data_IF_002198882459
#
_entry.id   IF_002198882459
#
_cell.length_a   1.000
_cell.length_b   1.000
_cell.length_c   1.000
_cell.angle_alpha   90.00
_cell.angle_beta   90.00
_cell.angle_gamma   90.00
#
_symmetry.space_group_name_H-M   'P 1'
#
loop_
_entity.id
_entity.type
_entity.pdbx_description
1 polymer ?
#
# COMPACT_ATOMS: atom_id res chain seq x y z
N UNK A 1 9.09 -36.84 -37.64
CA UNK A 1 8.84 -35.99 -37.81
C UNK A 1 7.65 -35.43 -37.35
N UNK A 2 8.18 -33.83 -36.35
CA UNK A 2 7.74 -33.59 -35.31
C UNK A 2 6.65 -32.94 -36.04
N UNK A 3 5.12 -33.35 -35.71
CA UNK A 3 3.64 -32.20 -36.08
C UNK A 3 4.21 -30.47 -35.47
N UNK A 4 4.56 -29.72 -36.65
CA UNK A 4 3.72 -28.24 -36.36
C UNK A 4 2.64 -27.72 -35.69
N UNK A 5 2.57 -27.76 -34.11
CA UNK A 5 1.52 -26.65 -33.60
C UNK A 5 1.70 -25.76 -34.26
N UNK A 6 0.94 -25.03 -35.15
CA UNK A 6 0.78 -23.92 -35.47
C UNK A 6 -0.13 -23.26 -34.94
N UNK A 7 0.25 -22.30 -33.48
CA UNK A 7 -0.89 -21.58 -32.84
C UNK A 7 -1.09 -20.25 -34.51
N UNK A 8 -2.62 -20.12 -34.38
CA UNK A 8 -2.87 -19.11 -34.76
C UNK A 8 -2.64 -17.92 -35.03
N UNK A 9 -1.70 -17.32 -35.21
CA UNK A 9 -1.10 -15.93 -35.15
C UNK A 9 -2.57 -14.68 -35.94
N UNK A 10 -3.29 -14.44 -35.48
CA UNK A 10 -4.08 -13.60 -35.98
C UNK A 10 -3.27 -12.36 -37.24
N UNK A 11 -3.38 -12.69 -38.22
CA UNK A 11 -2.87 -11.74 -39.32
C UNK A 11 -3.09 -10.29 -39.63
N UNK A 12 -3.82 -9.77 -38.63
CA UNK A 12 -4.07 -8.12 -38.64
C UNK A 12 -3.41 -7.61 -37.02
N UNK A 13 -2.59 -8.97 -36.28
CA UNK A 13 -1.92 -7.85 -34.87
C UNK A 13 -0.51 -7.01 -35.40
N UNK A 14 -0.64 -6.06 -34.33
CA UNK A 14 0.45 -4.93 -35.32
C UNK A 14 1.78 -5.83 -35.09
N UNK A 15 2.34 -6.56 -34.33
CA UNK A 15 3.62 -7.47 -33.85
C UNK A 15 4.22 -7.65 -35.52
N UNK A 16 3.18 -8.13 -36.45
CA UNK A 16 3.51 -8.81 -37.82
C UNK A 16 3.32 -8.25 -39.16
N UNK A 17 2.36 -7.10 -38.69
CA UNK A 17 1.76 -6.47 -40.17
C UNK A 17 2.38 -4.95 -39.19
N UNK A 18 2.61 -4.50 -40.33
CA UNK A 18 3.15 -2.56 -40.59
C UNK A 18 1.78 -2.12 -40.91
N UNK A 19 0.81 -2.46 -41.54
CA UNK A 19 -0.55 -0.96 -41.74
C UNK A 19 -1.61 -1.95 -40.99
N UNK A 20 -1.30 -2.54 -39.91
CA UNK A 20 -2.30 -2.85 -38.64
C UNK A 20 -2.70 -1.76 -38.10
N UNK A 21 -4.10 -1.06 -37.93
CA UNK A 21 -4.62 0.03 -37.86
C UNK A 21 -4.24 0.67 -35.90
N UNK A 22 -3.64 -0.62 -35.37
CA UNK A 22 -2.95 -0.39 -33.88
C UNK A 22 -1.67 -0.45 -34.03
N UNK A 23 -0.78 -0.47 -34.79
CA UNK A 23 0.43 -0.50 -34.91
C UNK A 23 0.92 1.04 -34.56
N UNK A 24 0.39 1.58 -34.45
CA UNK A 24 1.09 2.96 -33.70
C UNK A 24 0.94 2.77 -32.04
N UNK A 25 -0.01 2.07 -31.69
CA UNK A 25 -0.60 1.73 -29.93
C UNK A 25 1.04 1.13 -29.60
N UNK A 26 1.96 0.74 -30.42
CA UNK A 26 3.38 0.54 -29.74
C UNK A 26 4.56 0.79 -30.62
N UNK A 27 5.48 0.74 -29.40
CA UNK A 27 6.93 1.08 -30.34
C UNK A 27 7.80 0.33 -30.45
N UNK A 28 7.90 0.59 -31.82
CA UNK A 28 9.10 -0.96 -32.49
C UNK A 28 10.36 -0.16 -32.39
N UNK A 29 11.87 -0.98 -32.12
CA UNK A 29 13.02 -0.90 -32.79
C UNK A 29 13.02 -0.78 -34.34
N UNK A 30 14.14 -0.47 -34.82
CA UNK A 30 14.62 -0.54 -36.05
C UNK A 30 14.32 -1.79 -36.58
N UNK A 31 15.15 -2.89 -35.84
CA UNK A 31 14.70 -4.52 -36.42
C UNK A 31 13.30 -4.77 -36.14
N UNK A 32 11.99 -4.11 -35.81
CA UNK A 32 10.96 -4.18 -35.72
C UNK A 32 10.12 -4.66 -34.46
N UNK A 33 11.27 -5.17 -33.58
CA UNK A 33 10.81 -5.88 -31.84
C UNK A 33 10.06 -4.70 -31.30
N UNK A 34 8.81 -4.97 -30.53
CA UNK A 34 7.79 -3.98 -29.78
C UNK A 34 8.82 -3.77 -28.64
N UNK A 35 9.00 -2.99 -28.30
CA UNK A 35 9.21 -2.19 -27.31
C UNK A 35 8.81 -2.74 -25.92
N UNK A 36 8.96 -3.40 -24.50
CA UNK A 36 7.92 -4.19 -23.64
C UNK A 36 8.57 -3.51 -22.36
N UNK A 37 7.58 -4.04 -21.22
CA UNK A 37 7.65 -3.53 -19.79
C UNK A 37 9.24 -4.73 -19.49
N UNK A 38 10.24 -3.96 -19.25
CA UNK A 38 11.41 -4.99 -18.31
C UNK A 38 12.33 -5.86 -18.86
N UNK A 39 12.34 -5.83 -20.45
CA UNK A 39 12.54 -7.26 -21.31
C UNK A 39 11.47 -8.49 -21.47
N UNK A 40 10.16 -8.24 -21.15
CA UNK A 40 9.15 -8.95 -21.05
C UNK A 40 8.96 -9.05 -22.56
N UNK A 41 8.90 -9.94 -23.13
CA UNK A 41 8.54 -9.62 -24.78
C UNK A 41 6.95 -9.75 -24.75
N UNK A 42 5.92 -10.77 -23.77
CA UNK A 42 5.11 -10.85 -23.59
C UNK A 42 3.98 -9.92 -22.98
N UNK A 43 4.39 -8.89 -22.67
CA UNK A 43 4.06 -7.66 -22.29
C UNK A 43 4.66 -6.38 -22.96
N UNK A 44 4.23 -6.53 -24.36
CA UNK A 44 4.43 -4.90 -25.05
C UNK A 44 3.81 -3.70 -24.70
N UNK A 45 4.76 -2.64 -24.59
CA UNK A 45 4.37 -1.68 -24.12
C UNK A 45 3.64 -0.72 -24.71
N UNK A 46 2.94 -0.43 -24.79
CA UNK A 46 1.94 1.23 -25.00
C UNK A 46 2.38 2.44 -25.42
N UNK A 47 2.37 3.06 -26.65
CA UNK A 47 2.91 4.04 -26.83
C UNK A 47 1.68 5.16 -26.63
N UNK A 48 2.01 5.97 -25.45
CA UNK A 48 0.63 7.12 -25.80
C UNK A 48 0.77 8.14 -26.56
N UNK A 49 1.62 7.98 -27.58
CA UNK A 49 1.33 9.43 -28.64
C UNK A 49 0.15 8.88 -29.50
N UNK A 50 -0.38 7.93 -29.49
CA UNK A 50 -1.38 7.64 -30.27
C UNK A 50 -2.57 8.23 -29.24
N UNK A 51 -3.38 9.10 -30.16
CA UNK A 51 -4.50 9.61 -29.98
C UNK A 51 -5.48 8.46 -29.73
N UNK A 52 -5.35 7.57 -31.10
CA UNK A 52 -6.66 6.58 -30.85
C UNK A 52 -6.51 5.42 -29.82
N UNK A 53 -5.20 5.56 -29.14
CA UNK A 53 -4.87 4.56 -27.88
C UNK A 53 -5.54 5.32 -26.61
N UNK A 54 -4.96 6.39 -26.48
CA UNK A 54 -5.53 7.88 -25.50
C UNK A 54 -7.21 7.63 -25.64
N UNK A 55 -7.74 7.77 -26.68
CA UNK A 55 -9.34 7.60 -26.50
C UNK A 55 -9.61 6.22 -26.51
N UNK A 56 -8.95 5.17 -26.74
CA UNK A 56 -9.25 3.76 -26.18
C UNK A 56 -9.56 3.92 -24.53
N UNK A 57 -8.16 4.12 -23.98
CA UNK A 57 -7.88 4.41 -22.46
C UNK A 57 -8.57 5.07 -21.93
N UNK A 58 -8.71 6.32 -21.82
CA UNK A 58 -9.36 7.56 -20.95
C UNK A 58 -9.75 8.72 -21.89
N UNK A 59 -9.54 9.17 -23.13
CA UNK A 59 -10.31 10.37 -24.25
C UNK A 59 -11.15 10.04 -24.02
N UNK A 60 -11.84 9.21 -24.87
CA UNK A 60 -13.38 8.82 -25.25
C UNK A 60 -14.26 8.77 -24.33
N UNK A 61 -15.58 8.81 -24.82
CA UNK A 61 -16.80 8.62 -24.19
C UNK A 61 -17.01 6.85 -23.63
N UNK A 62 -16.39 6.20 -24.09
CA UNK A 62 -16.40 4.74 -24.39
C UNK A 62 -15.35 3.71 -23.62
N UNK A 63 -14.38 5.09 -23.50
CA UNK A 63 -12.89 4.83 -23.02
C UNK A 63 -12.88 3.63 -21.93
N UNK A 64 -11.87 2.59 -21.75
CA UNK A 64 -11.83 1.44 -20.76
C UNK A 64 -12.15 1.96 -19.10
N UNK A 65 -11.66 3.19 -18.71
CA UNK A 65 -11.25 4.06 -17.71
C UNK A 65 -12.66 4.39 -17.23
N UNK A 66 -13.62 5.35 -18.16
CA UNK A 66 -15.10 5.52 -18.16
C UNK A 66 -16.17 4.65 -17.75
N UNK A 67 -15.76 3.10 -18.81
CA UNK A 67 -16.95 2.24 -18.77
C UNK A 67 -17.51 1.78 -18.18
N UNK A 68 -16.27 1.19 -17.04
CA UNK A 68 -16.17 0.48 -15.88
C UNK A 68 -16.91 1.23 -14.83
N UNK A 69 -16.60 3.02 -14.65
CA UNK A 69 -17.26 3.58 -14.05
C UNK A 69 -18.76 4.15 -13.71
N UNK A 70 -19.37 3.59 -15.29
CA UNK A 70 -20.25 3.91 -15.97
C UNK A 70 -21.25 3.00 -15.11
N UNK A 71 -23.01 3.25 -15.34
CA UNK A 71 -23.71 2.14 -15.37
C UNK A 71 -23.62 1.28 -16.34
N UNK A 72 -24.11 0.10 -16.09
CA UNK A 72 -24.37 -0.93 -15.27
C UNK A 72 -23.40 -1.05 -13.88
N UNK A 73 -22.20 -1.21 -14.21
CA UNK A 73 -21.35 -1.36 -12.91
C UNK A 73 -20.81 -0.75 -12.33
N UNK A 74 -21.11 0.44 -12.08
CA UNK A 74 -20.41 1.42 -11.21
C UNK A 74 -19.07 1.24 -10.44
N UNK A 75 -17.86 0.64 -10.97
CA UNK A 75 -17.30 0.91 -10.28
C UNK A 75 -16.33 2.31 -9.12
N UNK A 76 -15.93 1.94 -8.00
CA UNK A 76 -15.35 2.71 -7.10
C UNK A 76 -14.16 3.72 -7.68
N UNK A 77 -13.45 3.31 -8.19
CA UNK A 77 -12.24 3.85 -9.06
C UNK A 77 -11.10 2.56 -9.58
N UNK A 78 -9.51 3.01 -9.82
CA UNK A 78 -8.62 2.32 -10.37
C UNK A 78 -7.59 2.23 -9.57
N UNK A 79 -6.98 0.89 -9.64
CA UNK A 79 -5.52 1.16 -9.23
C UNK A 79 -4.67 1.03 -10.51
N UNK A 80 -3.77 1.58 -10.99
CA UNK A 80 -2.69 1.86 -11.64
C UNK A 80 -1.73 0.99 -11.75
N UNK A 81 -1.45 0.07 -12.81
CA UNK A 81 -0.07 -1.08 -12.65
C UNK A 81 1.00 -0.11 -13.04
N UNK A 82 1.98 -0.40 -12.07
CA UNK A 82 3.20 -0.03 -12.43
C UNK A 82 3.50 1.25 -13.27
N UNK A 83 2.60 2.29 -12.81
CA UNK A 83 2.23 4.17 -13.06
C UNK A 83 3.24 4.46 -13.39
N UNK A 84 4.60 4.47 -12.62
CA UNK A 84 5.82 5.60 -12.86
C UNK A 84 6.59 4.74 -14.65
N UNK A 85 6.20 4.18 -15.03
CA UNK A 85 6.43 3.56 -16.45
C UNK A 85 5.72 3.84 -17.30
N UNK A 86 4.67 4.34 -17.52
CA UNK A 86 3.60 5.12 -18.19
C UNK A 86 3.98 5.80 -19.45
N UNK A 87 3.77 6.30 -20.30
CA UNK A 87 4.17 7.24 -21.46
C UNK A 87 4.80 7.05 -22.82
N UNK A 88 5.41 7.61 -23.38
CA UNK A 88 5.46 7.79 -24.91
C UNK A 88 6.78 7.24 -25.24
N UNK A 89 7.05 6.60 -26.56
CA UNK A 89 8.12 6.44 -26.76
C UNK A 89 9.19 4.88 -26.42
N UNK A 90 7.72 4.47 -25.80
CA UNK A 90 8.64 3.21 -25.11
C UNK A 90 9.10 3.58 -23.43
N UNK A 91 9.22 4.73 -23.34
CA UNK A 91 9.92 5.60 -22.37
C UNK A 91 8.75 5.76 -21.26
N UNK A 92 9.22 7.11 -20.21
CA UNK A 92 8.03 7.57 -19.39
C UNK A 92 7.84 9.27 -19.78
N UNK A 93 7.80 9.43 -20.89
CA UNK A 93 7.93 11.05 -21.41
C UNK A 93 6.36 11.19 -21.44
N UNK A 94 6.45 12.03 -20.75
CA UNK A 94 4.43 12.83 -20.89
C UNK A 94 3.77 12.00 -19.41
N UNK A 95 4.45 11.32 -18.50
CA UNK A 95 3.91 10.18 -17.76
C UNK A 95 2.90 11.17 -16.69
N UNK A 96 3.10 12.23 -16.47
CA UNK A 96 1.85 12.64 -15.39
C UNK A 96 1.14 13.45 -16.17
N UNK A 97 1.10 13.67 -17.82
CA UNK A 97 0.10 14.28 -18.36
C UNK A 97 -0.60 13.14 -18.70
N UNK A 98 -0.34 12.19 -18.66
CA UNK A 98 -1.61 11.11 -18.85
C UNK A 98 -2.20 10.14 -18.06
N UNK A 99 -0.91 10.38 -16.75
CA UNK A 99 -2.47 10.06 -15.62
C UNK A 99 -3.31 11.00 -15.11
N UNK A 100 -2.53 12.70 -14.94
CA UNK A 100 -3.74 13.45 -14.77
C UNK A 100 -4.87 13.33 -15.84
N UNK A 101 -4.82 12.80 -17.27
CA UNK A 101 -5.96 12.66 -18.02
C UNK A 101 -6.89 11.56 -18.08
N UNK A 102 -5.95 10.38 -17.61
CA UNK A 102 -6.77 9.13 -16.72
C UNK A 102 -7.54 9.32 -15.35
N UNK A 103 -7.52 10.10 -14.52
CA UNK A 103 -7.61 10.86 -13.52
C UNK A 103 -8.65 11.72 -13.77
N UNK A 104 -8.76 12.41 -14.63
CA UNK A 104 -9.73 13.86 -14.89
C UNK A 104 -10.98 12.78 -15.52
N UNK A 105 -10.60 11.69 -16.42
CA UNK A 105 -11.25 11.00 -16.88
C UNK A 105 -12.40 10.25 -16.15
N UNK A 106 -12.25 9.43 -14.97
CA UNK A 106 -12.55 9.10 -14.18
C UNK A 106 -13.35 10.08 -12.66
N UNK A 107 -13.07 11.18 -12.69
CA UNK A 107 -13.06 12.31 -12.35
C UNK A 107 -14.63 12.39 -12.39
N UNK A 108 -14.52 12.58 -14.13
CA UNK A 108 -15.73 13.41 -14.79
C UNK A 108 -16.93 12.30 -14.74
N UNK A 109 -16.86 11.32 -14.88
CA UNK A 109 -17.82 9.96 -14.76
C UNK A 109 -18.26 9.86 -13.65
N UNK A 110 -17.12 9.72 -12.25
CA UNK A 110 -17.93 9.62 -10.74
C UNK A 110 -16.81 10.56 -10.16
N UNK A 111 -17.26 11.46 -9.51
CA UNK A 111 -16.50 12.84 -9.00
C UNK A 111 -15.88 11.99 -7.60
N UNK A 112 -16.05 11.40 -6.86
CA UNK A 112 -15.70 10.70 -5.59
C UNK A 112 -14.59 8.94 -6.41
N UNK A 113 -14.82 8.87 -7.86
CA UNK A 113 -13.71 8.15 -8.18
C UNK A 113 -12.14 8.15 -7.15
N UNK A 114 -11.77 6.79 -6.53
CA UNK A 114 -10.61 6.82 -6.07
C UNK A 114 -9.90 6.71 -7.21
N UNK A 115 -8.34 7.26 -7.61
CA UNK A 115 -7.72 6.64 -8.30
C UNK A 115 -6.01 6.54 -7.95
N UNK A 116 -5.74 5.67 -7.76
CA UNK A 116 -3.90 5.48 -6.79
C UNK A 116 -3.09 4.51 -7.87
N UNK A 117 -1.91 4.43 -7.60
CA UNK A 117 -1.06 3.84 -8.40
C UNK A 117 -0.25 3.13 -8.09
N UNK A 118 0.81 2.07 -8.60
CA UNK A 118 1.85 1.61 -7.99
C UNK A 118 3.05 2.53 -8.03
N UNK A 119 3.12 2.23 -7.15
CA UNK A 119 4.81 3.04 -7.04
C UNK A 119 5.73 2.20 -5.95
N UNK A 120 6.50 1.50 -6.27
CA UNK A 120 7.68 0.89 -5.54
C UNK A 120 8.89 1.86 -5.15
N UNK A 121 8.54 3.06 -5.56
CA UNK A 121 9.60 4.14 -5.51
C UNK A 121 9.28 5.40 -4.26
N UNK A 122 9.43 6.49 -4.88
CA UNK A 122 8.70 7.90 -4.22
C UNK A 122 7.80 8.63 -4.95
N UNK A 123 6.40 7.55 -4.70
CA UNK A 123 5.44 8.59 -5.25
C UNK A 123 4.64 9.68 -4.72
N UNK A 124 5.70 10.68 -4.49
CA UNK A 124 5.78 11.86 -3.89
C UNK A 124 5.18 12.96 -5.12
N UNK A 125 6.27 12.98 -6.06
CA UNK A 125 5.89 13.75 -7.04
C UNK A 125 4.46 13.44 -7.87
N UNK A 126 4.12 12.44 -8.18
CA UNK A 126 2.72 12.44 -8.48
C UNK A 126 1.23 12.84 -7.36
N UNK A 127 1.69 12.82 -6.71
CA UNK A 127 0.42 13.44 -5.72
C UNK A 127 0.44 14.78 -5.44
N UNK A 128 1.85 15.64 -5.21
CA UNK A 128 1.77 16.40 -5.15
C UNK A 128 1.55 17.56 -6.30
N UNK A 129 1.35 16.96 -7.49
CA UNK A 129 0.95 17.28 -8.95
C UNK A 129 -0.74 16.93 -9.14
N UNK A 130 -1.32 16.51 -8.21
CA UNK A 130 -2.80 16.06 -7.47
C UNK A 130 -3.38 15.10 -9.19
N UNK A 131 -2.14 14.38 -9.76
CA UNK A 131 -2.36 13.61 -10.85
C UNK A 131 -3.00 12.10 -9.96
N UNK A 132 -3.07 12.09 -9.03
CA UNK A 132 -3.55 10.42 -8.27
C UNK A 132 -3.81 11.02 -7.12
N UNK A 133 -4.96 10.34 -6.54
CA UNK A 133 -5.07 10.56 -4.94
C UNK A 133 -4.49 9.64 -4.52
N UNK A 134 -4.11 8.88 -4.17
CA UNK A 134 -2.95 8.17 -3.14
C UNK A 134 -2.09 7.16 -4.24
N UNK A 135 -1.36 6.35 -3.68
CA UNK A 135 -0.24 5.77 -4.28
C UNK A 135 -0.56 4.17 -3.06
N UNK A 136 0.15 3.23 -3.76
CA UNK A 136 0.16 1.60 -3.14
C UNK A 136 1.70 2.61 -2.24
N UNK A 137 1.55 2.38 -0.61
CA UNK A 137 2.35 3.47 0.09
C UNK A 137 3.67 2.15 0.86
N UNK A 138 4.17 1.37 -0.56
CA UNK A 138 5.67 0.64 -0.19
C UNK A 138 6.65 1.51 0.46
N UNK A 139 6.68 2.76 0.07
CA UNK A 139 8.20 3.50 0.56
C UNK A 139 7.74 4.11 2.10
N UNK A 140 6.59 4.55 1.88
CA UNK A 140 5.83 5.32 3.85
C UNK A 140 5.79 4.85 4.34
N UNK A 141 5.37 3.44 4.38
CA UNK A 141 4.75 2.11 5.05
C UNK A 141 5.26 0.83 4.83
N UNK A 142 5.17 -0.20 4.03
CA UNK A 142 5.83 -1.43 4.22
C UNK A 142 6.61 -1.40 4.34
N UNK A 143 7.78 -0.96 3.53
CA UNK A 143 9.77 -0.58 3.51
C UNK A 143 10.05 -0.69 4.76
N UNK A 144 9.37 1.04 5.88
CA UNK A 144 10.27 0.93 7.27
C UNK A 144 9.32 -0.15 8.35
N UNK A 145 8.15 -0.21 8.30
CA UNK A 145 7.50 -1.61 8.96
C UNK A 145 8.82 -2.81 8.27
N UNK A 146 8.97 -3.26 7.94
CA UNK A 146 10.14 -4.18 7.34
C UNK A 146 11.43 -4.14 7.68
N UNK A 147 11.61 -3.14 7.53
CA UNK A 147 13.09 -3.05 8.29
C UNK A 147 13.09 -3.07 10.03
N UNK A 148 12.16 -2.41 10.38
CA UNK A 148 11.94 -2.62 11.78
C UNK A 148 11.24 -3.87 12.15
N UNK A 149 9.83 -4.65 11.68
CA UNK A 149 9.72 -5.73 12.40
C UNK A 149 10.33 -6.68 12.14
N UNK A 150 10.76 -7.04 10.90
CA UNK A 150 11.17 -8.41 9.61
C UNK A 150 12.84 -8.35 9.79
N UNK A 151 13.36 -7.49 9.80
CA UNK A 151 14.94 -6.74 9.83
C UNK A 151 15.22 -7.11 8.63
N UNK A 152 14.51 -6.65 7.60
CA UNK A 152 14.98 -6.87 6.21
C UNK A 152 14.38 -5.73 5.16
N UNK A 153 15.26 -5.53 4.13
CA UNK A 153 15.03 -4.16 3.51
C UNK A 153 14.00 -5.22 2.23
N UNK A 154 13.92 -4.10 0.89
CA UNK A 154 12.82 -4.43 -0.08
C UNK A 154 13.83 -5.74 -1.05
N UNK A 155 14.95 -5.72 -0.92
CA UNK A 155 16.30 -6.54 -2.03
C UNK A 155 16.08 -8.20 -1.18
N UNK A 156 15.45 -7.98 0.67
CA UNK A 156 15.41 -9.26 0.80
C UNK A 156 16.67 -9.16 1.67
N UNK A 157 17.49 -7.81 1.85
CA UNK A 157 18.86 -8.10 2.23
C UNK A 157 18.66 -7.86 3.61
N UNK A 158 19.68 -8.00 5.23
CA UNK A 158 19.20 -7.98 6.07
C UNK A 158 19.35 -6.46 6.69
N UNK A 159 18.48 -5.86 7.18
CA UNK A 159 18.49 -4.41 7.23
C UNK A 159 17.65 -4.30 9.03
N UNK A 160 18.55 -3.87 9.74
CA UNK A 160 18.00 -3.34 11.53
C UNK A 160 18.00 -1.70 11.60
N UNK A 161 16.88 -1.33 11.22
CA UNK A 161 16.48 0.09 11.96
C UNK A 161 15.92 -0.25 13.33
N UNK A 162 16.34 0.81 14.15
CA UNK A 162 15.67 1.18 15.36
C UNK A 162 14.40 1.97 15.01
N UNK A 163 13.57 2.32 16.52
CA UNK A 163 12.24 2.64 16.30
C UNK A 163 12.13 4.26 15.57
N UNK A 164 13.54 5.08 16.16
CA UNK A 164 13.92 6.13 16.13
C UNK A 164 13.98 6.44 14.11
N UNK A 165 14.52 5.46 13.96
CA UNK A 165 15.15 5.22 12.42
C UNK A 165 13.73 5.44 11.65
N UNK A 166 13.29 4.07 12.01
CA UNK A 166 11.80 4.09 11.49
C UNK A 166 11.17 5.14 11.06
N UNK A 167 10.35 5.80 12.44
CA UNK A 167 9.82 7.08 12.53
C UNK A 167 10.56 7.91 11.40
N UNK A 168 11.42 8.58 11.83
CA UNK A 168 12.34 9.43 11.22
C UNK A 168 11.66 9.48 9.21
N UNK A 169 12.21 7.67 9.12
CA UNK A 169 11.37 7.66 7.72
C UNK A 169 10.23 7.73 7.20
N UNK A 170 9.36 7.32 8.20
CA UNK A 170 7.60 7.21 7.78
C UNK A 170 7.72 8.65 7.98
N UNK A 171 8.24 9.81 8.97
CA UNK A 171 7.55 11.09 8.93
C UNK A 171 8.01 11.87 8.03
N UNK A 172 9.30 11.59 7.57
CA UNK A 172 10.12 12.49 6.28
C UNK A 172 9.16 12.03 4.98
N UNK A 173 9.07 11.03 5.02
CA UNK A 173 7.98 10.47 3.89
C UNK A 173 6.49 11.08 3.78
N UNK A 174 5.82 11.48 5.40
CA UNK A 174 4.41 11.72 5.30
C UNK A 174 4.56 13.57 5.00
N UNK A 175 5.57 14.04 5.80
CA UNK A 175 6.02 15.42 6.20
C UNK A 175 5.68 16.45 4.35
N UNK A 176 6.24 15.07 3.00
CA UNK A 176 5.81 16.14 1.31
C UNK A 176 4.75 15.29 0.90
N UNK A 177 3.98 14.89 1.85
CA UNK A 177 2.17 14.81 1.33
C UNK A 177 1.21 15.63 2.23
N UNK A 178 0.26 16.22 1.85
CA UNK A 178 -0.79 16.80 2.81
C UNK A 178 -1.32 16.36 3.37
N UNK A 179 -2.38 16.46 3.89
CA UNK A 179 -2.91 15.93 5.60
C UNK A 179 -3.98 14.89 4.94
N UNK A 180 -4.61 15.97 3.39
CA UNK A 180 -5.47 14.61 2.60
C UNK A 180 -5.05 13.47 2.46
N UNK A 181 -4.08 13.66 1.46
CA UNK A 181 -2.84 12.81 0.73
C UNK A 181 -2.39 11.54 2.06
N UNK A 182 -1.64 11.99 3.26
CA UNK A 182 -1.63 11.30 4.52
C UNK A 182 -2.55 10.23 4.62
N UNK A 183 -3.71 10.75 4.73
CA UNK A 183 -4.87 10.12 4.86
C UNK A 183 -5.51 9.07 3.91
N UNK A 184 -4.97 9.31 2.40
CA UNK A 184 -5.57 8.23 1.64
C UNK A 184 -4.56 7.27 1.13
N UNK A 185 -3.28 7.61 1.24
CA UNK A 185 -2.09 6.17 1.20
C UNK A 185 -2.79 5.34 1.46
N UNK A 186 -2.46 4.42 0.45
CA UNK A 186 -2.97 2.77 0.76
C UNK A 186 -1.93 2.00 1.07
N UNK A 187 -2.43 1.55 2.72
CA UNK A 187 -1.39 1.22 3.52
C UNK A 187 -0.88 -0.37 3.79
N UNK A 188 -0.12 -0.88 2.82
CA UNK A 188 -0.34 -2.74 3.35
C UNK A 188 1.12 -3.00 3.63
N UNK A 189 1.17 -4.24 4.03
CA UNK A 189 2.36 -5.14 4.67
C UNK A 189 2.95 -5.68 3.73
N UNK A 190 2.09 -5.74 2.38
CA UNK A 190 3.05 -7.08 1.19
C UNK A 190 1.76 -6.95 0.13
N UNK A 191 2.15 -8.00 -0.64
CA UNK A 191 0.80 -7.62 -2.09
C UNK A 191 1.85 -8.95 -2.61
N UNK A 192 1.08 -9.41 -4.10
CA UNK A 192 1.00 -9.84 -5.04
C UNK A 192 2.72 -9.93 -5.42
N UNK A 193 3.03 -8.92 -5.54
CA UNK A 193 4.56 -8.33 -5.97
C UNK A 193 5.48 -8.63 -5.13
N UNK A 194 5.47 -8.94 -3.59
CA UNK A 194 6.79 -9.49 -2.51
C UNK A 194 6.32 -10.54 -1.88
N UNK A 195 7.26 -10.90 -1.07
CA UNK A 195 7.11 -11.65 -0.09
C UNK A 195 6.33 -11.94 0.84
N UNK A 196 5.15 -12.60 1.68
CA UNK A 196 4.61 -12.61 2.46
C UNK A 196 5.46 -12.21 3.38
N UNK A 197 4.53 -10.89 4.51
CA UNK A 197 4.91 -10.46 5.64
C UNK A 197 5.75 -11.29 6.78
N UNK A 198 4.44 -12.59 6.96
CA UNK A 198 4.84 -13.28 7.76
C UNK A 198 5.85 -14.57 7.42
N UNK A 199 6.21 -14.50 6.19
CA UNK A 199 7.16 -15.22 5.68
C UNK A 199 8.93 -14.47 6.16
N UNK A 200 8.83 -12.76 5.84
CA UNK A 200 10.04 -11.86 5.97
C UNK A 200 9.84 -12.10 7.59
N UNK A 201 9.15 -12.03 8.66
CA UNK A 201 9.23 -12.25 9.64
C UNK A 201 10.10 -13.03 9.70
N UNK A 202 9.88 -14.50 9.85
CA UNK A 202 10.83 -16.05 9.67
C UNK A 202 10.35 -16.25 11.55
N UNK A 203 11.73 -15.86 12.21
CA UNK A 203 12.03 -17.02 13.75
C UNK A 203 10.83 -15.39 14.57
N UNK A 204 10.47 -14.35 14.08
CA UNK A 204 9.90 -13.16 14.48
C UNK A 204 8.55 -13.16 14.44
N UNK A 205 7.91 -14.02 13.81
CA UNK A 205 6.62 -14.28 14.08
C UNK A 205 5.64 -13.62 14.50
N UNK A 206 6.14 -13.62 16.19
CA UNK A 206 5.50 -13.27 16.90
C UNK A 206 5.25 -11.71 16.96
N UNK A 207 5.75 -11.20 16.01
CA UNK A 207 5.77 -9.66 15.70
C UNK A 207 4.79 -9.26 14.93
N UNK A 208 3.93 -10.18 14.00
CA UNK A 208 3.12 -10.35 12.96
C UNK A 208 1.81 -9.03 13.41
N UNK A 209 1.23 -9.59 14.78
CA UNK A 209 0.34 -8.66 15.61
C UNK A 209 0.43 -7.55 15.76
N UNK A 210 1.60 -6.75 16.00
CA UNK A 210 2.35 -5.81 15.87
C UNK A 210 2.38 -4.78 14.46
N UNK A 211 2.36 -5.36 13.78
CA UNK A 211 1.71 -4.99 12.11
C UNK A 211 0.45 -4.80 11.94
N UNK A 212 -0.41 -5.65 12.34
CA UNK A 212 -1.79 -5.55 12.08
C UNK A 212 -2.00 -4.32 12.93
N UNK A 213 -1.75 -4.51 14.49
CA UNK A 213 -1.92 -2.79 14.97
C UNK A 213 -1.66 -1.43 14.65
N UNK A 214 -0.45 -1.30 14.03
CA UNK A 214 -0.02 -0.49 13.22
C UNK A 214 -0.76 -0.09 12.08
N UNK A 215 -1.11 -1.37 11.33
CA UNK A 215 -1.81 -1.00 10.41
C UNK A 215 -2.93 0.01 10.34
N UNK A 216 -3.97 -0.60 11.20
CA UNK A 216 -5.45 -0.16 11.55
C UNK A 216 -5.48 1.33 12.41
N UNK A 217 -3.94 1.58 12.99
CA UNK A 217 -3.64 2.82 13.49
C UNK A 217 -3.07 4.10 13.59
N UNK A 218 -2.53 3.80 11.84
CA UNK A 218 -2.04 4.46 11.57
C UNK A 218 -2.39 5.13 10.71
N UNK A 219 -2.34 6.42 9.81
CA UNK A 219 -3.04 7.17 8.92
C UNK A 219 -2.73 6.20 7.44
N UNK A 220 -3.86 6.59 6.36
CA UNK A 220 -4.25 5.81 5.19
C UNK A 220 -5.00 5.02 5.27
N UNK A 221 -5.43 4.64 4.28
CA UNK A 221 -6.34 3.22 4.16
C UNK A 221 -5.35 1.97 4.28
N UNK A 222 -5.88 1.02 5.03
CA UNK A 222 -5.61 0.09 5.36
C UNK A 222 -5.79 -0.89 4.32
N UNK A 223 -5.36 -1.85 3.73
CA UNK A 223 -5.22 -2.95 2.64
C UNK A 223 -4.99 -4.29 3.32
N UNK A 224 -5.55 -5.08 3.51
CA UNK A 224 -5.24 -6.57 3.48
C UNK A 224 -4.85 -7.43 2.53
N UNK A 225 -3.77 -7.77 2.23
CA UNK A 225 -3.32 -8.76 0.76
C UNK A 225 -4.14 -9.95 1.74
N UNK A 226 -4.85 -10.80 0.99
CA UNK A 226 -5.72 -11.74 1.18
C UNK A 226 -5.13 -12.93 1.78
N UNK A 227 -5.59 -13.58 2.86
CA UNK A 227 -4.85 -14.34 3.65
C UNK A 227 -3.57 -14.14 4.87
N UNK A 228 -3.68 -12.44 4.83
CA UNK A 228 -2.39 -12.29 5.82
C UNK A 228 -3.44 -12.01 7.11
N UNK A 229 -5.14 -12.16 7.03
CA UNK A 229 -5.57 -11.85 8.36
C UNK A 229 -5.81 -13.80 8.86
N UNK A 230 -5.80 -14.58 8.23
CA UNK A 230 -5.24 -16.00 8.69
C UNK A 230 -3.88 -16.42 8.52
N UNK A 231 -3.02 -15.92 8.14
CA UNK A 231 -1.44 -16.29 8.87
C UNK A 231 -1.13 -16.96 7.05
N UNK A 232 -1.76 -16.50 5.91
CA UNK A 232 -0.47 -17.23 5.16
C UNK A 232 0.91 -16.71 4.58
N UNK A 233 1.27 -17.88 4.62
CA UNK A 233 2.69 -17.90 4.27
C UNK A 233 3.13 -17.57 2.48
N UNK A 234 4.65 -17.63 2.30
CA UNK A 234 4.74 -17.59 0.79
C UNK A 234 6.14 -16.73 0.88
N UNK A 235 7.07 -17.08 -0.03
CA UNK A 235 7.97 -16.14 -0.29
C UNK A 235 7.55 -15.31 -1.74
N UNK A 236 8.40 -14.90 -2.38
CA UNK A 236 8.39 -14.06 -3.54
C UNK A 236 7.55 -14.81 -4.47
N UNK A 237 6.70 -13.90 -5.79
CA UNK A 237 6.10 -14.10 -6.68
C UNK A 237 7.19 -15.77 -7.74
N UNK A 238 6.20 -16.99 -7.83
CA UNK A 238 4.54 -16.65 -7.44
C UNK A 238 4.64 -17.14 -5.99
N UNK A 239 5.10 -17.70 -5.31
CA UNK A 239 4.85 -18.37 -3.94
C UNK A 239 3.95 -17.38 -3.09
N UNK A 240 3.35 -16.19 -3.29
CA UNK A 240 3.14 -15.13 -2.22
C UNK A 240 1.67 -15.61 -2.73
N UNK A 241 1.23 -15.89 -3.64
CA UNK A 241 0.29 -16.28 -4.85
C UNK A 241 -0.81 -17.28 -4.26
N UNK A 242 -0.49 -18.01 -2.93
CA UNK A 242 -1.13 -19.57 -2.64
C UNK A 242 -2.56 -18.95 -2.10
N UNK A 243 -3.47 -20.39 -3.09
CA UNK A 243 -4.36 -20.20 -2.80
C UNK A 243 -5.21 -19.73 -1.00
N UNK A 244 -6.22 -19.40 -1.14
CA UNK A 244 -6.88 -19.03 0.18
C UNK A 244 -7.24 -20.36 0.92
N UNK A 245 -6.64 -20.55 2.13
CA UNK A 245 -7.16 -21.87 2.98
C UNK A 245 -8.45 -21.83 3.78
N UNK A 246 -9.15 -21.74 2.65
CA UNK A 246 -10.67 -22.22 3.26
C UNK A 246 -11.13 -22.98 4.50
N UNK A 247 -10.26 -24.11 4.50
CA UNK A 247 -10.60 -25.13 5.85
C UNK A 247 -9.70 -24.56 7.36
N UNK A 248 -10.99 -24.21 8.06
CA UNK A 248 -10.96 -23.33 9.37
C UNK A 248 -9.70 -23.73 10.43
N UNK A 249 -9.08 -25.10 9.92
CA UNK A 249 -8.25 -25.54 10.66
C UNK A 249 -6.70 -25.08 9.98
N UNK A 250 -6.76 -24.76 9.07
CA UNK A 250 -5.55 -24.03 8.13
C UNK A 250 -5.33 -22.64 8.73
N UNK A 251 -6.33 -21.98 9.47
CA UNK A 251 -6.33 -20.71 9.72
C UNK A 251 -5.81 -20.13 11.20
N UNK A 252 -4.90 -18.98 11.08
CA UNK A 252 -4.56 -18.47 12.23
C UNK A 252 -6.10 -17.50 12.90
N UNK A 253 -6.72 -18.87 13.91
CA UNK A 253 -7.97 -17.79 14.31
C UNK A 253 -7.43 -16.87 14.99
N UNK A 254 -6.56 -16.72 15.82
CA UNK A 254 -6.31 -15.62 17.04
C UNK A 254 -6.05 -14.55 15.98
N UNK A 255 -4.96 -14.27 15.14
CA UNK A 255 -4.55 -13.76 14.20
C UNK A 255 -6.05 -12.76 13.24
N UNK A 256 -6.49 -13.66 12.63
CA UNK A 256 -8.33 -13.34 12.67
C UNK A 256 -8.90 -12.83 13.38
N UNK A 257 -8.93 -12.88 14.49
CA UNK A 257 -9.76 -11.92 15.73
C UNK A 257 -8.85 -10.95 15.99
N UNK A 258 -8.10 -10.64 15.87
CA UNK A 258 -7.20 -9.54 16.09
C UNK A 258 -7.35 -8.67 14.72
N UNK A 259 -7.46 -8.83 13.54
CA UNK A 259 -8.01 -8.26 12.18
C UNK A 259 -9.64 -7.76 12.50
N UNK A 260 -10.69 -8.46 12.97
CA UNK A 260 -11.84 -8.13 13.31
C UNK A 260 -12.08 -7.08 14.42
N UNK A 261 -10.89 -7.23 15.44
CA UNK A 261 -10.96 -6.28 16.78
C UNK A 261 -10.70 -5.04 16.04
N UNK A 262 -9.54 -5.21 15.31
CA UNK A 262 -8.66 -3.84 14.66
C UNK A 262 -9.49 -2.65 14.13
N UNK A 263 -9.85 -3.39 12.88
CA UNK A 263 -11.08 -3.25 11.92
C UNK A 263 -12.51 -2.43 12.43
N UNK A 264 -13.00 -3.38 13.30
CA UNK A 264 -14.05 -2.24 14.11
C UNK A 264 -13.69 -1.70 15.36
N UNK A 265 -12.32 -1.12 15.49
CA UNK A 265 -11.87 0.35 16.63
C UNK A 265 -12.04 1.33 15.91
N UNK A 266 -10.91 0.95 14.24
CA UNK A 266 -10.52 1.54 13.35
C UNK A 266 -12.03 2.38 12.67
N UNK A 267 -12.97 1.52 12.51
CA UNK A 267 -14.45 2.07 12.01
C UNK A 267 -15.13 3.30 12.99
N UNK A 268 -15.19 2.63 14.38
CA UNK A 268 -15.60 3.06 15.47
C UNK A 268 -15.14 4.75 15.75
N UNK A 269 -13.78 4.45 15.84
CA UNK A 269 -12.79 5.85 16.11
C UNK A 269 -12.93 7.05 14.77
N UNK A 270 -13.05 7.77 14.76
CA UNK A 270 -12.63 9.11 14.09
C UNK A 270 -11.47 9.39 14.06
N UNK A 271 -10.34 9.30 15.18
CA UNK A 271 -8.99 9.76 15.14
C UNK A 271 -8.03 8.57 14.62
N UNK A 272 -8.69 7.45 14.86
CA UNK A 272 -7.81 6.37 13.74
C UNK A 272 -8.11 6.91 12.49
N UNK A 273 -8.75 7.32 11.88
CA UNK A 273 -9.35 7.49 10.92
C UNK A 273 -8.92 8.58 9.33
N UNK A 274 -8.93 10.00 10.28
CA UNK A 274 -9.03 11.12 10.14
C UNK A 274 -8.10 12.26 10.59
N UNK A 275 -7.77 11.46 12.17
CA UNK A 275 -7.02 12.08 13.25
C UNK A 275 -5.47 12.67 12.71
N UNK A 276 -4.95 13.66 12.92
CA UNK A 276 -3.58 13.90 13.14
C UNK A 276 -3.10 12.57 13.57
N UNK A 277 -1.35 12.38 13.44
CA UNK A 277 -0.42 11.37 13.61
C UNK A 277 0.67 11.88 14.24
N UNK A 278 1.01 11.96 15.84
CA UNK A 278 2.16 12.46 16.57
C UNK A 278 3.15 11.64 16.98
N UNK A 279 4.42 11.41 16.63
CA UNK A 279 4.94 10.66 17.65
C UNK A 279 5.28 10.89 18.78
N UNK A 280 5.48 10.11 19.62
CA UNK A 280 5.61 10.94 21.66
C UNK A 280 6.87 10.16 21.86
N UNK A 281 7.14 8.95 21.47
CA UNK A 281 8.39 7.73 21.81
C UNK A 281 8.90 7.39 20.61
N UNK A 282 10.13 7.13 20.68
CA UNK A 282 10.43 6.23 18.87
C UNK A 282 11.87 6.19 19.27
N UNK A 283 12.18 5.36 20.66
CA UNK A 283 13.78 4.81 21.19
C UNK A 283 13.87 2.84 20.84
N UNK A 284 15.13 2.40 20.14
CA UNK A 284 15.65 1.03 20.14
C UNK A 284 14.28 0.28 19.63
N UNK A 285 13.39 -0.21 20.51
CA UNK A 285 12.32 -1.00 20.14
C UNK A 285 10.80 -0.62 20.26
N UNK A 286 11.08 0.47 20.76
CA UNK A 286 9.23 1.22 21.15
C UNK A 286 9.09 2.12 20.13
N UNK A 287 8.01 2.23 19.79
CA UNK A 287 7.19 3.41 19.47
C UNK A 287 6.17 3.72 19.99
N UNK A 288 5.54 4.78 20.22
CA UNK A 288 4.39 5.71 20.63
C UNK A 288 4.54 6.32 20.07
N UNK A 289 3.06 6.51 19.85
CA UNK A 289 2.36 7.78 18.71
C UNK A 289 1.03 7.87 19.46
N UNK A 290 0.20 9.41 19.05
CA UNK A 290 -0.72 10.12 19.46
C UNK A 290 -1.84 10.12 18.25
N UNK A 291 -3.23 9.57 17.95
CA UNK A 291 -3.63 10.21 17.07
C UNK A 291 -5.20 11.03 17.43
N UNK A 292 -5.14 11.74 17.14
CA UNK A 292 -5.88 13.23 17.50
C UNK A 292 -6.68 13.88 16.54
N UNK A 293 -8.33 13.40 16.22
CA UNK A 293 -9.25 13.90 16.39
C UNK A 293 -10.38 15.02 17.15
N UNK A 294 -10.32 16.02 16.74
CA UNK A 294 -11.44 17.25 17.96
C UNK A 294 -11.02 16.70 19.26
N UNK A 295 -11.87 16.02 19.81
CA UNK A 295 -11.77 15.61 20.85
C UNK A 295 -11.79 14.06 21.55
N UNK A 296 -11.13 13.25 20.19
CA UNK A 296 -10.89 11.70 20.39
C UNK A 296 -9.59 12.20 20.40
N UNK A 297 -8.64 11.27 20.82
CA UNK A 297 -7.16 10.80 21.75
C UNK A 297 -7.14 9.55 21.48
N UNK A 298 -6.37 9.01 21.08
CA UNK A 298 -5.95 7.22 20.72
C UNK A 298 -4.61 7.20 20.94
N UNK A 299 -3.79 7.02 21.99
CA UNK A 299 -2.67 6.10 22.07
C UNK A 299 -2.15 5.04 21.57
N UNK A 300 -1.11 4.86 21.27
CA UNK A 300 -0.94 3.34 20.60
C UNK A 300 1.03 2.96 21.14
N UNK A 301 0.84 2.03 21.36
CA UNK A 301 2.35 1.92 21.69
C UNK A 301 2.61 0.54 21.14
N UNK A 302 3.81 0.49 20.99
CA UNK A 302 4.32 -0.95 20.28
C UNK A 302 5.88 -1.06 20.37
N UNK A 303 5.61 -2.53 21.50
CA UNK A 303 7.08 -2.86 21.29
C UNK A 303 7.73 -4.03 20.90
N UNK A 304 8.82 -3.90 19.97
CA UNK A 304 8.92 -5.29 19.40
C UNK A 304 10.09 -6.10 20.08
N UNK A 305 10.67 -5.74 21.34
CA UNK A 305 11.60 -6.27 22.39
C UNK A 305 11.20 -6.67 23.26
N UNK A 306 12.03 -6.64 24.52
CA UNK A 306 11.63 -7.72 25.75
C UNK A 306 10.87 -6.88 26.74
N UNK A 307 10.24 -6.88 27.96
CA UNK A 307 9.69 -6.27 28.61
C UNK A 307 9.89 -5.23 28.94
N UNK A 308 9.38 -3.63 29.51
CA UNK A 308 9.81 -2.47 29.62
C UNK A 308 8.97 -1.57 30.01
N UNK A 309 9.69 -0.61 30.93
CA UNK A 309 8.75 0.76 31.11
C UNK A 309 9.37 2.11 30.26
N UNK A 310 8.17 2.83 29.73
CA UNK A 310 8.66 3.54 28.80
C UNK A 310 7.97 5.33 29.71
N UNK A 311 8.64 6.00 30.18
CA UNK A 311 8.18 7.29 30.52
C UNK A 311 8.25 7.85 29.19
N UNK A 312 6.52 8.61 29.22
CA UNK A 312 6.08 9.19 27.64
C UNK A 312 6.03 10.39 28.39
N UNK A 313 6.66 11.89 28.06
CA UNK A 313 6.96 12.88 28.01
C UNK A 313 5.47 13.61 28.61
N UNK A 314 5.51 14.82 29.08
CA UNK A 314 4.11 15.58 29.35
C UNK A 314 3.78 16.32 27.61
N UNK A 315 3.11 16.25 27.33
CA UNK A 315 2.44 16.57 26.28
C UNK A 315 0.65 17.27 26.40
N UNK A 316 0.67 18.24 25.69
CA UNK A 316 -0.85 18.75 25.89
C UNK A 316 -2.13 17.78 24.76
N UNK A 317 -1.26 16.74 24.18
CA UNK A 317 -2.07 15.75 23.13
C UNK A 317 -2.08 14.47 24.57
N UNK A 318 -1.90 14.39 25.22
CA UNK A 318 -1.90 13.76 26.23
C UNK A 318 -2.89 13.73 27.90
N UNK A 319 -2.72 15.05 27.67
CA UNK A 319 -4.20 15.88 28.61
C UNK A 319 -5.19 15.51 28.97
N UNK A 320 -5.81 14.20 29.18
CA UNK A 320 -7.05 13.98 29.06
C UNK A 320 -7.34 13.20 30.49
N UNK A 321 -8.69 12.99 30.43
CA UNK A 321 -9.37 12.83 32.40
C UNK A 321 -8.72 11.35 32.44
N UNK A 322 -8.77 10.48 31.63
CA UNK A 322 -8.16 9.57 31.64
C UNK A 322 -7.82 8.00 30.06
N UNK A 323 -7.06 7.05 30.57
CA UNK A 323 -6.78 6.45 29.71
C UNK A 323 -7.94 5.36 29.52
N UNK A 324 -8.72 4.40 28.42
CA UNK A 324 -9.10 2.77 28.68
C UNK A 324 -8.26 2.19 27.60
N UNK A 325 -7.46 1.14 28.21
CA UNK A 325 -7.32 -0.09 27.40
C UNK A 325 -8.35 -0.57 26.04
N UNK A 326 -8.03 -0.62 25.09
CA UNK A 326 -8.99 -1.00 23.90
C UNK A 326 -8.36 -2.54 23.44
N UNK A 327 -7.30 -2.71 23.59
CA UNK A 327 -6.41 -3.60 22.49
C UNK A 327 -5.33 -3.85 23.26
N UNK A 328 -4.71 -5.43 23.64
CA UNK A 328 -3.31 -5.51 24.06
C UNK A 328 -3.31 -5.36 25.43
N UNK A 329 -2.67 -5.31 26.11
CA UNK A 329 -1.81 -6.36 27.41
C UNK A 329 -0.87 -4.53 28.07
N UNK A 330 -0.82 -3.57 27.82
CA UNK A 330 -0.04 -2.63 28.32
C UNK A 330 -1.03 -2.19 29.36
N UNK A 331 -0.30 -1.35 30.30
CA UNK A 331 -0.53 -0.95 31.69
C UNK A 331 -0.06 0.86 31.47
N UNK A 332 -0.30 2.24 31.68
CA UNK A 332 -0.14 3.35 31.73
C UNK A 332 -0.84 4.04 32.81
N UNK A 333 0.04 4.50 33.61
CA UNK A 333 -0.10 4.99 35.23
C UNK A 333 0.99 6.54 35.26
N UNK A 334 0.26 7.52 36.11
CA UNK A 334 1.45 8.54 35.75
C UNK A 334 2.09 8.83 34.91
N UNK A 335 2.10 8.73 33.63
CA UNK A 335 2.88 9.02 32.46
C UNK A 335 3.67 7.93 32.08
N UNK A 336 3.90 6.77 33.09
CA UNK A 336 4.57 5.47 32.58
C UNK A 336 4.19 4.10 32.41
N UNK A 337 4.50 3.55 31.08
CA UNK A 337 4.10 2.90 30.17
C UNK A 337 4.71 2.02 29.96
N UNK A 338 4.08 0.61 31.10
CA UNK A 338 4.64 -0.67 31.14
C UNK A 338 3.97 -1.33 30.11
N UNK A 339 4.93 -2.42 29.09
CA UNK A 339 4.85 -2.87 28.00
C UNK A 339 5.55 -4.18 27.97
N UNK A 340 4.54 -5.22 28.37
CA UNK A 340 5.51 -6.68 27.96
C UNK A 340 6.28 -6.38 26.57
N UNK A 341 6.89 -8.03 26.38
CA UNK A 341 7.28 -8.31 25.41
C UNK A 341 6.81 -8.54 24.34
N UNK A 342 7.05 -8.35 23.22
CA UNK A 342 6.89 -8.64 21.80
C UNK A 342 5.26 -7.82 22.16
N UNK A 343 4.80 -6.34 22.07
CA UNK A 343 3.13 -6.23 22.78
C UNK A 343 3.11 -4.84 21.84
N UNK A 344 2.08 -4.78 21.76
CA UNK A 344 0.92 -3.73 21.03
C UNK A 344 -0.35 -3.55 22.29
N UNK A 345 -0.20 -2.05 22.27
CA UNK A 345 -1.29 -1.79 23.06
C UNK A 345 -2.19 -0.97 22.31
N UNK A 346 -3.38 -0.28 22.15
CA UNK A 346 -4.18 0.50 22.08
C UNK A 346 -5.34 1.41 22.73
N UNK A 347 -4.84 2.94 23.68
CA UNK A 347 -5.94 3.10 24.51
C UNK A 347 -6.59 4.63 24.17
N UNK A 348 -7.65 4.48 24.26
CA UNK A 348 -8.70 5.41 24.04
C UNK A 348 -9.23 6.89 25.20
N UNK A 349 -8.75 8.25 25.04
CA UNK A 349 -9.30 8.96 25.75
C UNK A 349 -10.99 8.67 26.63
N UNK A 350 -11.22 8.69 27.65
CA UNK A 350 -12.23 8.75 28.65
C UNK A 350 -13.21 10.22 28.17
#
# INVERSE_FOLDING_TARGET
MPGSTATSRGSGGACHNADSPWRDWYNFSPEGVAHDWLGYASLPKLDYRSSTLIDEIYGGEDSIVRHWLKAPWSMDGWRLDVVHMLGEEGGARNNLRHIAGITQAAKLERPDAFVFGEHFGDARQWLQADVEDSAMNYRGFTFPLWGFLANTDISYDPQKIDAQTCMAWMDNYRAGLSHQQQLRMFNQLDSHDTARFKSLLGKDVARLPLAVVWLFSWPGVPCIYYGDEVGVDGNNDPFCRKPFPWDPALQDGALLELYKRMSKLRKANQALRYGGCQVIYAEDNVVVFVRVYKQQRVLVAINRGEACEVVVEDSPLLDVNGWQLKEGAGALHDGVLTLPAISASVWFSR
#
